data_IF_353544847530
#
_entry.id   IF_353544847530
#
_cell.length_a   1.000
_cell.length_b   1.000
_cell.length_c   1.000
_cell.angle_alpha   90.00
_cell.angle_beta   90.00
_cell.angle_gamma   90.00
#
_symmetry.space_group_name_H-M   'P 1'
#
loop_
_entity.id
_entity.type
_entity.pdbx_description
1 polymer ?
#
# COMPACT_ATOMS: atom_id res chain seq x y z
N UNK A 1 9.98 -12.39 5.97
CA UNK A 1 9.95 -12.91 4.46
C UNK A 1 10.39 -11.24 3.47
N UNK A 2 11.48 -11.35 2.46
CA UNK A 2 11.85 -10.02 2.22
C UNK A 2 10.95 -9.74 1.01
N UNK A 3 10.81 -10.27 -0.07
CA UNK A 3 9.50 -9.68 -1.02
C UNK A 3 8.56 -11.00 -1.37
N UNK A 4 7.26 -10.41 -1.59
CA UNK A 4 6.28 -11.25 -1.97
C UNK A 4 5.88 -10.99 -3.33
N UNK A 5 6.05 -11.52 -4.62
CA UNK A 5 5.13 -11.08 -6.03
C UNK A 5 4.46 -11.86 -6.19
N UNK A 6 3.08 -11.08 -6.84
CA UNK A 6 2.46 -11.88 -7.53
C UNK A 6 2.55 -11.33 -8.96
N UNK A 7 2.33 -12.47 -9.99
CA UNK A 7 2.51 -11.91 -11.55
C UNK A 7 1.60 -12.95 -12.32
N UNK A 8 0.85 -12.21 -13.16
CA UNK A 8 0.27 -13.24 -14.02
C UNK A 8 0.75 -13.51 -15.37
N UNK A 9 1.39 -12.66 -15.68
CA UNK A 9 2.70 -12.97 -16.84
C UNK A 9 3.70 -12.09 -16.89
N UNK A 10 4.46 -12.24 -17.69
CA UNK A 10 5.57 -11.64 -18.06
C UNK A 10 5.18 -10.84 -19.78
N UNK A 11 3.61 -10.15 -19.99
CA UNK A 11 3.14 -8.79 -20.16
C UNK A 11 2.57 -7.45 -19.53
N UNK A 12 3.34 -6.18 -19.50
CA UNK A 12 2.99 -5.32 -18.83
C UNK A 12 1.82 -5.11 -18.87
N UNK A 13 0.74 -5.70 -19.72
CA UNK A 13 -0.93 -5.53 -19.81
C UNK A 13 -1.62 -6.40 -18.57
N UNK A 14 -0.23 -7.39 -18.04
CA UNK A 14 -0.59 -8.19 -17.12
C UNK A 14 -0.58 -8.18 -15.62
N UNK A 15 -1.50 -8.07 -14.52
CA UNK A 15 -0.95 -7.90 -13.39
C UNK A 15 0.14 -8.12 -12.70
N UNK A 16 1.19 -7.25 -11.76
CA UNK A 16 2.01 -7.39 -11.23
C UNK A 16 1.98 -6.74 -10.14
N UNK A 17 2.40 -7.19 -9.12
CA UNK A 17 1.60 -7.02 -7.79
C UNK A 17 2.88 -7.33 -6.92
N UNK A 18 3.58 -6.54 -6.36
CA UNK A 18 5.05 -6.35 -5.46
C UNK A 18 4.33 -5.75 -4.08
N UNK A 19 4.90 -7.10 -3.01
CA UNK A 19 4.45 -6.53 -1.34
C UNK A 19 6.37 -6.66 -0.50
N UNK A 20 6.46 -5.11 -0.44
CA UNK A 20 7.61 -5.33 0.65
C UNK A 20 7.94 -6.11 2.19
N UNK A 21 8.82 -6.64 2.72
CA UNK A 21 8.54 -7.53 3.87
C UNK A 21 9.86 -7.31 4.69
N UNK A 22 10.81 -5.94 4.27
CA UNK A 22 12.28 -5.62 4.86
C UNK A 22 11.91 -3.88 5.21
N UNK A 23 12.25 -3.48 6.14
CA UNK A 23 12.47 -2.38 7.03
C UNK A 23 13.90 -1.99 7.37
N UNK A 24 14.75 -2.96 7.07
CA UNK A 24 16.16 -2.65 7.83
C UNK A 24 17.30 -2.55 6.34
N UNK A 25 18.62 -2.43 6.91
CA UNK A 25 19.69 -2.26 5.77
C UNK A 25 20.36 -0.69 5.61
N UNK A 26 21.59 -1.37 4.89
CA UNK A 26 21.97 0.62 4.78
C UNK A 26 20.64 1.49 4.42
N UNK A 27 19.86 1.13 3.80
CA UNK A 27 19.29 2.15 3.29
C UNK A 27 17.96 2.06 3.19
N UNK A 28 17.92 2.08 4.93
CA UNK A 28 16.40 1.49 5.83
C UNK A 28 15.13 2.82 5.34
N UNK A 29 14.14 2.21 5.18
CA UNK A 29 12.92 2.43 4.54
C UNK A 29 11.89 1.90 5.83
N UNK A 30 10.62 2.75 5.77
CA UNK A 30 9.89 1.95 6.66
C UNK A 30 8.51 1.90 5.96
N UNK A 31 8.85 1.14 4.90
CA UNK A 31 8.17 0.66 3.94
C UNK A 31 7.83 -1.25 3.98
N UNK A 32 8.18 -1.95 5.20
CA UNK A 32 8.00 -3.26 5.03
C UNK A 32 6.42 -3.46 5.39
N UNK A 33 5.83 -4.36 5.09
CA UNK A 33 4.32 -4.72 5.08
C UNK A 33 3.68 -3.99 3.83
N UNK A 34 4.30 -2.79 3.23
CA UNK A 34 3.72 -2.04 2.27
C UNK A 34 3.43 -2.66 1.01
N UNK A 35 3.04 -2.24 -0.38
CA UNK A 35 2.27 -2.76 -1.44
C UNK A 35 3.38 -1.36 -2.26
N UNK A 36 4.16 -1.58 -2.28
CA UNK A 36 5.83 -0.26 -3.18
C UNK A 36 5.22 -0.91 -4.62
N UNK A 37 4.51 -1.41 -5.20
CA UNK A 37 3.96 -1.48 -6.45
C UNK A 37 2.84 -2.58 -7.13
N UNK A 38 1.73 -1.96 -7.99
CA UNK A 38 0.45 -2.38 -8.43
C UNK A 38 0.36 -1.91 -9.83
N UNK A 39 0.70 -2.79 -11.29
CA UNK A 39 0.42 -2.76 -12.42
C UNK A 39 -0.43 -3.47 -13.04
N UNK A 40 -0.80 -3.19 -14.25
CA UNK A 40 -1.43 -3.91 -14.82
C UNK A 40 -2.17 -2.58 -16.05
N UNK A 41 -2.16 -3.51 -17.21
CA UNK A 41 -3.04 -2.64 -18.57
C UNK A 41 -2.04 -1.63 -19.04
N UNK A 42 -0.61 -2.08 -18.77
CA UNK A 42 0.63 -1.12 -19.02
C UNK A 42 0.74 0.14 -18.53
N UNK A 43 -0.08 -0.06 -16.94
CA UNK A 43 0.09 1.54 -16.77
C UNK A 43 0.57 0.87 -14.85
N UNK A 44 1.35 2.10 -14.14
CA UNK A 44 1.71 1.71 -12.96
C UNK A 44 0.24 2.61 -11.62
N UNK A 45 -0.26 1.84 -11.12
CA UNK A 45 -1.18 2.09 -10.46
C UNK A 45 -0.93 3.04 -9.15
N UNK A 46 -0.32 1.90 -8.27
CA UNK A 46 0.34 1.85 -7.24
C UNK A 46 1.85 2.39 -7.02
N UNK A 47 2.48 3.00 -6.34
CA UNK A 47 4.00 3.23 -6.43
C UNK A 47 4.55 4.02 -4.91
N UNK A 48 5.52 3.14 -4.50
CA UNK A 48 6.18 4.60 -3.44
C UNK A 48 6.64 5.30 -4.35
N UNK A 49 6.80 6.92 -2.98
CA UNK A 49 6.75 7.76 -4.09
C UNK A 49 8.57 8.20 -4.59
N UNK A 50 9.21 8.04 -3.50
CA UNK A 50 10.73 8.09 -4.03
C UNK A 50 11.70 7.25 -2.79
N UNK A 51 12.87 6.95 -3.70
CA UNK A 51 14.07 6.17 -2.83
C UNK A 51 14.45 6.80 -1.96
N UNK A 52 14.26 8.15 -1.86
CA UNK A 52 15.16 8.84 -0.58
C UNK A 52 14.34 9.48 0.46
N UNK A 53 12.83 8.87 0.22
CA UNK A 53 11.69 8.87 1.52
C UNK A 53 11.22 7.56 2.31
N UNK A 54 12.09 7.91 3.07
CA UNK A 54 12.38 7.02 3.96
C UNK A 54 10.95 6.34 4.74
N UNK A 55 10.32 8.25 5.74
CA UNK A 55 9.39 7.62 6.17
C UNK A 55 7.99 6.60 5.75
N UNK A 56 7.20 6.11 6.86
CA UNK A 56 5.84 5.17 6.38
C UNK A 56 5.12 6.20 5.56
N UNK A 57 4.93 7.46 5.93
CA UNK A 57 3.61 8.20 4.91
C UNK A 57 4.03 8.18 3.90
N UNK A 58 5.27 7.85 2.98
CA UNK A 58 5.55 8.13 1.80
C UNK A 58 5.17 6.03 0.86
N UNK A 59 4.95 5.03 1.78
CA UNK A 59 4.71 4.16 1.27
C UNK A 59 3.16 3.86 1.25
N UNK A 60 2.51 2.44 0.39
CA UNK A 60 1.36 2.19 0.60
C UNK A 60 1.23 1.04 1.65
N UNK A 61 1.01 2.03 3.10
CA UNK A 61 1.11 1.07 4.08
C UNK A 61 0.01 1.44 5.16
N UNK A 62 0.49 0.90 5.95
CA UNK A 62 -0.78 1.46 7.55
C UNK A 62 0.19 2.10 8.85
N UNK A 63 0.10 3.33 9.08
CA UNK A 63 0.61 3.83 10.10
C UNK A 63 0.17 3.04 11.39
N UNK A 64 0.62 2.75 12.50
CA UNK A 64 -0.10 2.83 13.57
C UNK A 64 0.18 3.37 14.59
N UNK A 65 -0.20 4.18 15.57
CA UNK A 65 0.33 4.98 16.90
C UNK A 65 -0.59 4.55 18.38
N UNK A 66 -0.19 4.33 19.41
CA UNK A 66 -1.08 4.28 20.71
C UNK A 66 -0.24 5.22 21.83
N UNK A 67 -1.36 6.02 22.09
CA UNK A 67 -1.62 7.53 22.70
C UNK A 67 -0.43 8.26 21.79
N UNK A 68 -0.57 8.44 20.76
CA UNK A 68 0.01 9.66 19.98
C UNK A 68 1.38 9.41 19.54
N UNK A 69 2.02 8.12 19.84
CA UNK A 69 2.91 8.00 19.88
C UNK A 69 3.20 6.62 18.52
N UNK A 70 3.83 7.02 17.52
CA UNK A 70 4.40 5.95 16.23
C UNK A 70 5.02 5.09 16.89
N UNK A 71 5.20 3.88 16.37
CA UNK A 71 6.41 2.60 17.04
C UNK A 71 7.08 2.87 15.87
N UNK A 72 8.24 2.24 15.82
CA UNK A 72 8.99 1.95 14.69
C UNK A 72 8.62 0.58 14.36
N UNK A 73 8.58 0.48 13.07
CA UNK A 73 8.72 -0.80 11.85
C UNK A 73 9.23 -1.96 12.63
N UNK A 74 9.28 -3.43 12.78
CA UNK A 74 10.00 -4.24 13.22
C UNK A 74 10.59 -4.47 11.71
N UNK A 75 12.12 -4.63 11.77
CA UNK A 75 13.12 -5.49 10.08
C UNK A 75 12.27 -5.90 9.49
N UNK A 76 11.60 -7.30 9.64
CA UNK A 76 11.15 -8.08 8.88
C UNK A 76 9.42 -8.40 9.41
N UNK A 77 8.90 -8.89 8.15
CA UNK A 77 7.32 -9.06 8.00
C UNK A 77 7.98 -10.55 8.32
N UNK A 78 7.11 -10.99 9.32
CA UNK A 78 6.48 -12.60 9.28
C UNK A 78 5.78 -13.20 8.22
N UNK A 79 5.83 -13.74 7.00
CA UNK A 79 5.52 -14.30 6.42
C UNK A 79 4.28 -15.86 7.16
N UNK A 80 2.82 -15.38 7.28
CA UNK A 80 2.52 -16.28 7.43
C UNK A 80 1.74 -17.44 6.66
N UNK A 81 1.28 -16.84 5.61
CA UNK A 81 0.76 -17.59 4.21
C UNK A 81 1.01 -16.93 3.15
N UNK A 82 1.64 -17.71 2.05
CA UNK A 82 1.70 -16.92 0.42
C UNK A 82 0.71 -18.76 0.08
N UNK A 83 -0.02 -18.31 -0.80
CA UNK A 83 -1.02 -19.11 -1.74
C UNK A 83 -1.40 -18.70 -3.03
N UNK A 84 -1.06 -19.27 -4.21
CA UNK A 84 -1.67 -18.89 -5.75
C UNK A 84 -1.98 -20.23 -5.85
N UNK A 85 -3.28 -19.98 -6.84
CA UNK A 85 -3.82 -20.74 -8.07
C UNK A 85 -4.66 -20.31 -9.19
N UNK A 86 -5.12 -20.81 -9.83
CA UNK A 86 -5.70 -20.25 -11.08
C UNK A 86 -6.64 -19.18 -11.26
N UNK A 87 -6.95 -19.05 -9.74
CA UNK A 87 -8.53 -18.19 -9.88
C UNK A 87 -8.26 -17.00 -8.27
N UNK A 88 -7.33 -17.21 -7.66
CA UNK A 88 -6.72 -15.96 -6.57
C UNK A 88 -5.38 -16.24 -6.20
N UNK A 89 -4.59 -15.42 -5.65
CA UNK A 89 -3.22 -15.45 -5.33
C UNK A 89 -3.42 -15.06 -3.74
N UNK A 90 -2.96 -15.33 -2.82
CA UNK A 90 -2.90 -15.07 -1.55
C UNK A 90 -1.68 -14.66 -0.69
N UNK A 91 -1.21 -13.67 0.21
CA UNK A 91 -0.41 -13.42 1.25
C UNK A 91 -1.31 -13.12 2.71
N UNK A 92 -0.42 -13.22 3.73
CA UNK A 92 -0.72 -13.17 5.31
C UNK A 92 0.40 -12.92 5.58
N UNK A 93 0.80 -11.57 6.03
CA UNK A 93 1.97 -10.88 6.35
C UNK A 93 1.29 -10.51 7.81
N UNK A 94 2.58 -10.40 8.40
CA UNK A 94 2.15 -10.38 10.10
C UNK A 94 3.72 -9.08 10.75
N UNK A 95 2.95 -8.18 11.37
CA UNK A 95 4.32 -7.47 12.23
C UNK A 95 3.89 -7.77 13.85
N UNK A 96 4.79 -8.17 14.84
CA UNK A 96 4.61 -8.02 16.37
C UNK A 96 4.94 -7.40 16.76
N UNK A 97 4.74 -6.37 17.74
CA UNK A 97 5.46 -5.61 18.43
C UNK A 97 5.38 -3.89 17.92
N UNK A 98 4.78 -4.12 16.97
CA UNK A 98 4.73 -2.86 16.61
C UNK A 98 3.71 -1.95 17.09
N UNK A 99 3.70 -0.68 17.53
CA UNK A 99 3.04 0.22 18.35
C UNK A 99 2.24 -0.08 19.70
N UNK A 100 2.78 -1.10 19.98
CA UNK A 100 2.05 -1.86 21.04
C UNK A 100 1.36 -2.68 20.98
N UNK A 101 0.84 -2.89 19.68
CA UNK A 101 0.16 -3.79 18.94
C UNK A 101 0.90 -4.88 17.78
N UNK A 102 0.23 -5.82 17.36
CA UNK A 102 0.59 -7.06 16.66
C UNK A 102 -0.28 -6.29 14.85
N UNK A 103 -0.04 -5.95 14.27
CA UNK A 103 -0.43 -5.57 12.67
C UNK A 103 -0.25 -6.85 11.70
N UNK A 104 -1.39 -7.21 11.05
CA UNK A 104 -1.67 -8.41 10.75
C UNK A 104 -2.00 -7.76 8.93
N UNK A 105 -1.54 -8.11 7.62
CA UNK A 105 -2.26 -7.51 6.52
C UNK A 105 -2.36 -8.76 5.97
N UNK A 106 -3.58 -9.24 4.81
CA UNK A 106 -3.79 -10.21 3.90
C UNK A 106 -4.03 -9.42 2.66
N UNK A 107 -3.33 -9.66 1.74
CA UNK A 107 -3.73 -8.92 -0.01
C UNK A 107 -3.91 -10.38 -0.56
N UNK A 108 -5.30 -10.26 -1.08
CA UNK A 108 -5.82 -11.46 -1.97
C UNK A 108 -6.38 -10.67 -3.46
N UNK A 109 -5.16 -11.16 -4.23
CA UNK A 109 -5.68 -11.12 -5.72
C UNK A 109 -6.69 -12.08 -5.95
N UNK A 110 -8.10 -11.60 -6.27
CA UNK A 110 -9.03 -12.30 -7.38
C UNK A 110 -9.01 -12.33 -8.62
N UNK A 111 -8.02 -13.13 -9.47
CA UNK A 111 -8.23 -13.24 -10.84
C UNK A 111 -8.96 -13.12 -11.76
N UNK A 112 -10.22 -13.70 -11.48
CA UNK A 112 -11.08 -13.69 -12.90
C UNK A 112 -11.64 -12.05 -12.37
N UNK A 113 -11.85 -11.05 -11.18
CA UNK A 113 -12.63 -10.07 -11.05
C UNK A 113 -11.75 -8.48 -11.20
N UNK A 114 -10.44 -9.12 -11.70
CA UNK A 114 -9.37 -8.18 -11.25
C UNK A 114 -8.99 -7.18 -10.46
N UNK A 115 -9.25 -7.32 -9.42
CA UNK A 115 -9.64 -6.70 -7.99
C UNK A 115 -8.50 -7.50 -7.01
N UNK A 116 -8.33 -6.40 -6.04
CA UNK A 116 -6.85 -6.76 -5.23
C UNK A 116 -7.39 -5.93 -3.57
N UNK A 117 -8.12 -6.91 -3.06
CA UNK A 117 -8.32 -6.70 -1.69
C UNK A 117 -7.36 -6.65 -0.96
N UNK A 118 -7.25 -5.67 0.30
CA UNK A 118 -6.03 -5.47 1.10
C UNK A 118 -7.04 -5.54 2.72
N UNK A 119 -7.11 -6.11 3.58
CA UNK A 119 -7.41 -6.46 4.97
C UNK A 119 -6.43 -6.10 6.10
N UNK A 120 -6.71 -5.48 6.55
CA UNK A 120 -5.45 -4.89 7.68
C UNK A 120 -6.22 -5.13 9.01
N UNK A 121 -5.75 -5.61 10.11
CA UNK A 121 -5.94 -5.97 11.22
C UNK A 121 -5.02 -5.78 12.41
N UNK A 122 -5.17 -4.93 13.20
CA UNK A 122 -4.39 -4.54 14.01
C UNK A 122 -5.03 -4.72 15.59
N UNK A 123 -4.27 -5.60 16.40
CA UNK A 123 -4.52 -5.98 17.87
C UNK A 123 -3.64 -5.66 18.46
N UNK A 124 -4.28 -4.91 19.90
CA UNK A 124 -3.65 -4.10 21.24
C UNK A 124 -3.19 -5.22 21.79
N UNK A 125 -1.91 -5.07 21.92
CA UNK A 125 -0.96 -6.10 23.37
C UNK A 125 -1.42 -5.27 25.00
N UNK A 126 -1.58 -3.99 24.61
CA UNK A 126 -1.94 -2.44 25.81
C UNK A 126 -2.82 -2.47 25.54
N UNK A 127 -3.05 -1.86 27.06
CA UNK A 127 -4.48 -0.27 27.15
C UNK A 127 -4.12 0.96 26.24
N UNK A 128 -4.48 1.26 25.21
CA UNK A 128 -4.01 2.34 25.06
C UNK A 128 -5.09 3.36 24.04
N UNK A 129 -4.65 4.07 23.50
CA UNK A 129 -6.07 5.19 22.22
C UNK A 129 -5.20 4.90 21.11
N UNK A 130 -5.67 3.89 20.43
CA UNK A 130 -5.25 3.40 18.77
C UNK A 130 -5.03 4.30 17.44
N UNK A 131 -4.79 4.70 17.06
CA UNK A 131 -4.81 5.36 15.95
C UNK A 131 -4.41 4.93 14.52
N UNK A 132 -5.02 4.55 13.52
CA UNK A 132 -4.65 4.07 12.27
C UNK A 132 -4.89 4.77 10.79
N UNK A 133 -3.97 4.89 10.40
CA UNK A 133 -4.11 5.85 9.30
C UNK A 133 -3.05 5.06 7.96
N UNK A 134 -3.70 4.67 7.23
CA UNK A 134 -3.74 4.51 5.85
C UNK A 134 -3.21 5.42 4.94
N UNK A 135 -2.49 4.90 4.12
CA UNK A 135 -1.85 5.74 3.00
C UNK A 135 -2.03 4.69 1.79
N UNK A 136 -2.21 5.44 0.25
CA UNK A 136 -2.57 4.86 -0.89
C UNK A 136 -1.70 6.13 -1.68
N UNK A 137 -0.44 5.83 -2.20
CA UNK A 137 0.23 6.22 -3.49
C UNK A 137 -0.24 6.04 -4.49
N UNK A 138 -0.90 6.94 -5.46
CA UNK A 138 -1.30 6.72 -7.02
C UNK A 138 -0.69 7.72 -7.75
N UNK A 139 -0.75 7.04 -9.11
CA UNK A 139 -0.30 7.73 -10.16
C UNK A 139 -1.00 7.84 -11.16
N UNK A 140 -1.51 9.52 -11.57
CA UNK A 140 -2.81 9.41 -12.51
C UNK A 140 -3.60 10.84 -11.86
N UNK A 141 -4.80 11.15 -12.22
CA UNK A 141 -5.79 12.36 -11.78
C UNK A 141 -6.19 11.60 -11.21
N UNK A 142 -6.16 12.24 -9.67
CA UNK A 142 -7.00 11.41 -8.29
C UNK A 142 -8.37 12.48 -8.16
N UNK A 143 -9.28 11.57 -8.26
CA UNK A 143 -10.66 12.61 -7.38
C UNK A 143 -11.17 11.15 -6.31
N UNK A 144 -11.43 12.24 -5.35
CA UNK A 144 -12.12 11.59 -3.99
C UNK A 144 -13.72 11.52 -4.23
N UNK A 145 -14.32 10.24 -3.38
CA UNK A 145 -15.68 10.65 -3.44
C UNK A 145 -15.83 10.06 -1.66
N UNK A 146 -17.15 9.96 -1.20
CA UNK A 146 -17.45 9.42 0.21
C UNK A 146 -16.72 7.81 0.58
N UNK A 147 -16.60 7.11 -0.37
CA UNK A 147 -16.10 5.85 -0.33
C UNK A 147 -14.58 5.27 -0.89
N UNK A 148 -13.55 6.32 -1.37
CA UNK A 148 -12.50 6.11 -1.82
C UNK A 148 -11.92 7.31 -3.26
N UNK A 149 -10.84 6.45 -3.60
CA UNK A 149 -10.29 7.44 -4.90
C UNK A 149 -9.94 6.22 -6.16
N UNK A 150 -10.83 7.37 -7.09
CA UNK A 150 -10.57 7.10 -8.20
C UNK A 150 -9.43 7.87 -9.18
N UNK A 151 -8.45 6.95 -9.35
CA UNK A 151 -7.35 7.01 -10.78
C UNK A 151 -7.80 7.14 -12.00
N UNK A 152 -6.97 7.84 -12.64
CA UNK A 152 -7.70 7.82 -13.94
C UNK A 152 -6.21 8.15 -14.46
N UNK A 153 -6.21 7.25 -16.21
CA UNK A 153 -4.97 7.80 -16.51
C UNK A 153 -5.42 7.63 -18.34
N UNK A 154 -3.84 7.64 -18.99
CA UNK A 154 -5.29 8.09 -20.25
C UNK A 154 -5.53 6.43 -21.10
N UNK A 155 -6.89 6.24 -20.94
CA UNK A 155 -7.90 5.17 -21.33
C UNK A 155 -8.64 4.45 -19.99
N UNK A 156 -7.33 3.58 -19.47
CA UNK A 156 -7.97 2.77 -18.36
C UNK A 156 -8.30 3.85 -17.04
N UNK A 157 -8.46 3.41 -16.24
CA UNK A 157 -9.05 3.94 -14.68
C UNK A 157 -8.85 2.85 -13.27
N UNK A 158 -8.46 3.32 -12.57
CA UNK A 158 -8.56 2.17 -10.92
C UNK A 158 -9.04 2.87 -9.93
N UNK A 159 -9.54 1.42 -9.19
CA UNK A 159 -10.83 2.79 -8.28
C UNK A 159 -9.92 2.03 -6.57
N UNK A 160 -9.76 2.92 -5.95
CA UNK A 160 -9.30 2.45 -4.37
C UNK A 160 -10.47 2.61 -3.86
N UNK A 161 -10.97 1.69 -3.38
CA UNK A 161 -12.11 1.64 -2.43
C UNK A 161 -12.02 1.20 -0.93
N UNK A 162 -12.33 2.09 0.12
CA UNK A 162 -12.35 1.44 1.52
C UNK A 162 -13.73 1.28 2.06
N UNK A 163 -13.25 0.53 2.97
CA UNK A 163 -14.32 -0.13 4.35
C UNK A 163 -15.16 1.78 4.69
N UNK A 164 -16.37 1.76 4.68
CA UNK A 164 -17.60 2.43 5.26
C UNK A 164 -17.09 3.04 6.30
N UNK A 165 -17.22 4.52 6.41
CA UNK A 165 -16.80 5.16 8.08
C UNK A 165 -15.52 5.40 8.28
N UNK A 166 -14.86 5.20 6.99
CA UNK A 166 -13.21 5.69 7.17
C UNK A 166 -13.47 7.45 6.77
N UNK A 167 -12.76 8.13 7.65
CA UNK A 167 -12.40 9.58 7.01
C UNK A 167 -11.08 9.54 5.83
N UNK A 168 -11.44 10.00 4.79
CA UNK A 168 -10.79 10.03 3.73
C UNK A 168 -10.25 11.43 3.71
N UNK A 169 -8.92 11.78 2.96
CA UNK A 169 -8.29 13.06 2.69
C UNK A 169 -7.39 12.53 1.93
N UNK A 170 -7.83 13.69 0.34
CA UNK A 170 -6.46 14.11 -0.78
C UNK A 170 -5.02 14.25 0.38
N UNK A 171 -4.37 14.37 0.42
CA UNK A 171 -2.62 14.63 0.79
C UNK A 171 -2.14 15.63 -0.38
N UNK A 172 -2.51 16.85 -0.14
CA UNK A 172 -1.73 18.06 -0.52
C UNK A 172 -0.15 18.47 0.17
N UNK A 173 0.75 17.36 -0.05
CA UNK A 173 1.97 17.77 0.75
C UNK A 173 2.68 17.62 -0.82
N UNK A 174 3.53 18.49 -1.06
CA UNK A 174 4.68 18.89 -1.85
C UNK A 174 6.05 18.33 -1.71
N UNK A 175 6.00 17.35 -0.76
CA UNK A 175 6.87 16.76 -0.73
C UNK A 175 6.58 15.57 -0.59
N UNK A 176 5.64 14.87 -0.92
CA UNK A 176 4.88 13.61 -1.76
C UNK A 176 5.50 14.00 -3.57
N UNK A 177 5.59 15.06 -4.19
CA UNK A 177 6.03 14.89 -5.13
C UNK A 177 6.68 13.97 -6.17
N UNK A 178 6.93 14.16 -7.10
CA UNK A 178 6.87 13.12 -8.30
C UNK A 178 8.80 12.85 -8.42
N UNK A 179 8.38 11.69 -9.15
CA UNK A 179 9.74 10.89 -10.00
C UNK A 179 9.97 10.43 -10.99
N UNK A 180 8.44 10.16 -11.98
CA UNK A 180 8.10 9.60 -12.53
C UNK A 180 8.25 9.87 -13.41
N UNK A 181 9.55 10.86 -14.11
CA UNK A 181 9.58 11.72 -15.52
C UNK A 181 9.45 10.86 -16.85
N UNK A 182 8.66 11.15 -17.38
CA UNK A 182 8.38 10.52 -19.02
C UNK A 182 7.64 9.53 -18.71
N UNK A 183 6.84 9.77 -17.71
CA UNK A 183 5.51 8.48 -17.99
C UNK A 183 4.67 9.15 -18.98
N UNK A 184 4.70 7.91 -20.12
CA UNK A 184 3.52 8.05 -20.81
C UNK A 184 2.13 8.48 -21.05
N UNK A 185 1.34 7.92 -19.80
CA UNK A 185 0.19 7.42 -20.01
C UNK A 185 -0.25 8.75 -18.60
N UNK A 186 0.00 9.53 -17.91
CA UNK A 186 -0.01 10.35 -16.94
C UNK A 186 0.67 11.06 -17.08
N UNK A 187 0.55 12.63 -15.91
CA UNK A 187 1.35 13.63 -15.50
C UNK A 187 2.14 12.73 -14.09
N UNK A 188 3.38 12.54 -14.46
CA UNK A 188 4.30 11.92 -13.37
C UNK A 188 3.55 12.66 -11.95
N UNK A 189 2.71 12.65 -11.66
CA UNK A 189 2.40 13.00 -9.94
C UNK A 189 1.97 11.88 -9.25
N UNK A 190 2.29 11.36 -8.21
CA UNK A 190 1.92 10.73 -7.25
C UNK A 190 0.84 11.72 -6.53
N UNK A 191 -0.23 11.09 -6.37
CA UNK A 191 -1.38 11.91 -5.61
C UNK A 191 -1.72 10.33 -4.33
N UNK A 192 -1.60 11.38 -3.18
CA UNK A 192 -1.91 10.15 -1.56
C UNK A 192 -3.04 9.90 -1.30
N UNK A 193 -3.65 9.25 -1.41
CA UNK A 193 -5.27 9.32 -0.47
C UNK A 193 -4.24 8.66 1.11
N UNK A 194 -5.05 9.50 2.11
CA UNK A 194 -5.04 8.87 3.45
C UNK A 194 -6.23 8.44 4.10
N UNK A 195 -6.72 7.74 5.02
CA UNK A 195 -7.97 7.31 5.65
C UNK A 195 -7.75 6.93 6.78
N UNK A 196 -7.86 7.69 8.19
CA UNK A 196 -8.25 7.91 9.27
C UNK A 196 -9.22 6.94 9.92
N UNK A 197 -9.09 5.82 11.09
CA UNK A 197 -10.20 4.54 11.72
C UNK A 197 -9.71 5.09 13.32
#
# INVERSE_FOLDING_TARGET
>A
VDKIVFREALDPNALFLLLDGVTTGTHKHDDGNSIPRLSQFDRIWLADNDYFKAPLKYHNSLAVSANGESGLLPDYVQCILVDENPSYGVSVTEFREYAKSDWRRAVIWLKNQKCVLVLDRVTAREDANYQMRQFWHGIGEATLDDDGMLLRQKGPSMWIQLARGTRLSLVDDADLGTNWRGYPHAEPVVRTMSSLA
#
